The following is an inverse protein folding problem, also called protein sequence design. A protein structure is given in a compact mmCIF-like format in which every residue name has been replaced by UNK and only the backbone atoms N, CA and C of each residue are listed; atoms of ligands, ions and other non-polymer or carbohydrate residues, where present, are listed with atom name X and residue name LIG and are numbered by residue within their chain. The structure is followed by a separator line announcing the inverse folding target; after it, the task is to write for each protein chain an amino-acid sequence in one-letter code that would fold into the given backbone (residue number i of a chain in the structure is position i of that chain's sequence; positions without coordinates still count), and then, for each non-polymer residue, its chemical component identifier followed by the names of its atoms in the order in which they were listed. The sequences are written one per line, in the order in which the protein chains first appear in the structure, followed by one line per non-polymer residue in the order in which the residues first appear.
data_IF_290582059019
#
_entry.id   IF_290582059019
#
_cell.length_a   1.000
_cell.length_b   1.000
_cell.length_c   1.000
_cell.angle_alpha   90.00
_cell.angle_beta   90.00
_cell.angle_gamma   90.00
#
_symmetry.space_group_name_H-M   'P 1'
#
loop_
_entity.id
_entity.type
_entity.pdbx_description
1 polymer ?
#
# COMPACT_ATOMS: atom_id res chain seq x y z
N UNK A 1 11.21 3.02 5.84
CA UNK A 1 9.97 2.93 4.82
C UNK A 1 9.64 1.26 4.11
N UNK A 2 8.44 1.19 3.63
CA UNK A 2 7.91 0.13 2.65
C UNK A 2 7.37 0.24 1.79
N UNK A 3 7.79 -0.54 0.79
CA UNK A 3 6.92 -0.67 -0.53
C UNK A 3 6.11 -2.20 -0.83
N UNK A 4 4.95 -1.45 -1.28
CA UNK A 4 4.17 -2.54 -1.11
C UNK A 4 3.11 -2.98 -2.53
N UNK A 5 2.85 -4.11 -2.90
CA UNK A 5 1.68 -4.18 -3.47
C UNK A 5 0.23 -3.91 -3.54
N UNK A 6 -0.12 -3.55 -4.60
CA UNK A 6 -1.76 -2.33 -4.24
C UNK A 6 -2.49 -3.51 -4.60
N UNK A 7 -3.58 -3.69 -4.24
CA UNK A 7 -4.56 -4.04 -4.39
C UNK A 7 -4.88 -5.51 -3.29
N UNK A 8 -4.07 -5.91 -3.10
CA UNK A 8 -3.55 -7.13 -1.92
C UNK A 8 -4.35 -7.01 -0.36
N UNK A 9 -5.30 -7.45 -0.41
CA UNK A 9 -6.02 -7.50 1.26
C UNK A 9 -4.80 -7.24 1.80
N UNK A 10 -3.72 -7.94 1.75
CA UNK A 10 -3.10 -7.67 2.92
C UNK A 10 -1.99 -6.86 2.77
N UNK A 11 -1.29 -6.32 1.69
CA UNK A 11 -0.41 -5.32 1.35
C UNK A 11 -0.62 -3.78 0.61
N UNK A 12 -1.85 -3.85 0.15
CA UNK A 12 -2.17 -2.61 -0.83
C UNK A 12 -1.87 -1.42 0.24
N UNK A 13 -2.44 -0.09 -0.48
CA UNK A 13 -2.01 0.77 0.35
C UNK A 13 -3.13 2.20 0.30
N UNK A 14 -3.54 2.01 -0.92
CA UNK A 14 -4.53 3.13 -1.20
C UNK A 14 -6.24 2.23 -1.54
N UNK A 15 -5.80 1.31 -2.34
CA UNK A 15 -7.06 0.13 -2.81
C UNK A 15 -6.74 -1.58 -2.11
N UNK A 16 -8.09 -2.26 -1.93
CA UNK A 16 -7.60 -3.41 -2.36
C UNK A 16 -8.85 -4.19 -2.46
N UNK A 17 -8.59 -5.87 -3.10
CA UNK A 17 -10.17 -6.33 -3.40
C UNK A 17 -11.41 -6.48 -2.60
N UNK A 18 -12.21 -6.12 -2.76
CA UNK A 18 -13.30 -5.93 -1.87
C UNK A 18 -13.93 -7.44 -1.31
N UNK A 19 -13.48 -8.58 -1.61
CA UNK A 19 -13.17 -9.93 -1.40
C UNK A 19 -14.38 -10.82 -1.51
N UNK A 20 -15.04 -9.82 -2.35
CA UNK A 20 -16.55 -11.07 -3.03
C UNK A 20 -15.88 -11.69 -4.29
N UNK A 21 -15.04 -11.85 -4.53
CA UNK A 21 -14.28 -12.51 -5.82
C UNK A 21 -14.84 -11.92 -7.06
N UNK A 22 -15.79 -10.45 -6.75
CA UNK A 22 -16.11 -9.98 -8.20
C UNK A 22 -14.52 -9.15 -9.13
N UNK A 23 -13.96 -9.51 -8.49
CA UNK A 23 -12.85 -8.51 -9.34
C UNK A 23 -12.74 -7.16 -9.14
N UNK A 24 -13.52 -6.28 -8.18
CA UNK A 24 -14.04 -4.83 -7.86
C UNK A 24 -12.90 -4.69 -6.97
N UNK A 25 -12.14 -3.54 -7.20
CA UNK A 25 -11.53 -3.02 -6.27
C UNK A 25 -12.23 -1.54 -5.58
N UNK A 26 -11.80 -1.49 -4.30
CA UNK A 26 -12.68 -0.87 -3.41
C UNK A 26 -11.41 0.11 -2.65
N UNK A 27 -11.74 1.16 -2.05
CA UNK A 27 -11.13 2.05 -1.62
C UNK A 27 -10.81 1.40 -0.22
N UNK A 28 -9.13 1.07 0.34
CA UNK A 28 -8.89 0.50 1.65
C UNK A 28 -7.75 0.25 1.72
N UNK A 29 -6.77 -0.58 2.89
CA UNK A 29 -5.72 -0.33 2.71
C UNK A 29 -5.42 -1.85 3.84
N UNK A 30 -4.52 -2.97 3.37
CA UNK A 30 -4.66 -3.99 3.13
C UNK A 30 -3.93 -4.19 4.53
N UNK A 31 -3.83 -4.82 5.48
CA UNK A 31 -3.73 -5.65 6.86
C UNK A 31 -2.80 -5.26 7.41
N UNK A 32 -1.66 -5.50 6.93
CA UNK A 32 0.00 -5.42 6.61
C UNK A 32 0.19 -4.08 6.84
N UNK A 33 0.28 -3.17 5.65
CA UNK A 33 0.33 -2.13 5.19
C UNK A 33 -0.16 -0.56 6.52
N UNK A 34 -1.64 -1.18 6.74
CA UNK A 34 -2.72 -0.79 7.84
C UNK A 34 -1.74 -0.44 9.43
N UNK A 35 -1.18 -1.81 9.41
CA UNK A 35 -0.56 -1.35 10.80
C UNK A 35 1.20 -1.00 11.14
N UNK A 36 1.98 -1.45 9.57
CA UNK A 36 3.20 -0.97 9.27
C UNK A 36 3.23 0.86 9.17
N UNK A 37 2.13 1.24 8.61
CA UNK A 37 1.96 2.71 8.25
C UNK A 37 2.11 3.82 10.40
N UNK A 38 1.77 3.14 10.92
CA UNK A 38 1.81 3.46 12.34
C UNK A 38 3.16 4.19 12.86
N UNK A 39 4.61 3.18 12.50
CA UNK A 39 5.86 3.39 12.59
C UNK A 39 6.69 3.46 11.31
N UNK A 40 6.22 3.69 10.22
CA UNK A 40 7.44 3.82 9.19
C UNK A 40 5.82 4.64 7.77
N UNK A 41 6.91 5.41 6.81
CA UNK A 41 6.56 5.45 5.59
C UNK A 41 5.78 4.25 4.55
N UNK A 42 5.10 4.50 4.28
CA UNK A 42 4.18 3.05 3.39
C UNK A 42 3.89 3.82 1.51
N UNK A 43 4.80 2.92 1.04
CA UNK A 43 4.44 3.25 -0.72
C UNK A 43 3.72 2.19 -1.24
N UNK A 44 2.88 2.54 -2.29
CA UNK A 44 2.06 1.19 -3.23
C UNK A 44 3.25 1.46 -4.35
N UNK A 45 3.40 0.75 -5.22
CA UNK A 45 4.31 0.53 -6.49
C UNK A 45 3.74 1.30 -7.25
N UNK A 46 2.48 2.27 -7.40
CA UNK A 46 2.05 2.77 -7.68
C UNK A 46 2.82 4.36 -7.26
N UNK A 47 3.16 4.49 -6.35
CA UNK A 47 4.06 6.00 -5.76
C UNK A 47 5.27 6.06 -5.43
N UNK A 48 5.84 5.41 -6.66
CA UNK A 48 7.41 5.16 -6.88
C UNK A 48 8.39 6.59 -6.78
N UNK A 49 7.49 7.56 -7.20
CA UNK A 49 8.24 8.88 -7.17
C UNK A 49 8.34 9.36 -5.48
N UNK A 50 7.08 9.33 -5.11
CA UNK A 50 7.02 9.72 -3.36
C UNK A 50 8.25 8.34 -2.57
N UNK A 51 8.35 7.41 -3.30
CA UNK A 51 9.15 6.51 -2.57
C UNK A 51 10.79 6.11 -2.98
N UNK A 52 11.28 7.12 -4.17
CA UNK A 52 11.70 7.74 -4.70
C UNK A 52 12.82 8.83 -3.76
N UNK A 53 12.02 10.06 -3.62
CA UNK A 53 12.21 10.89 -2.77
C UNK A 53 12.71 10.82 -1.06
N UNK A 54 11.62 9.45 -1.02
CA UNK A 54 11.88 9.39 0.53
C UNK A 54 13.31 8.54 0.86
N UNK A 55 13.50 8.09 0.15
CA UNK A 55 14.57 6.88 -0.02
C UNK A 55 16.30 7.56 -0.37
N UNK A 56 15.87 9.65 -0.98
CA UNK A 56 17.36 9.72 -1.52
C UNK A 56 17.44 10.95 -0.11
N UNK A 57 16.88 11.21 0.79
CA UNK A 57 16.65 12.22 2.06
C UNK A 57 17.51 10.80 3.19
N UNK A 58 17.92 9.92 3.16
CA UNK A 58 18.57 8.95 4.10
C UNK A 58 19.96 9.00 3.74
#
# INVERSE_FOLDING_TARGET
MALMKERSPICGVGFVHDGTFSGRIVEGQGIVSREISKFIPVYSENELLGAKKHWSQL
#
